data_IF_339377402011
#
_entry.id   IF_339377402011
#
_cell.length_a   1.000
_cell.length_b   1.000
_cell.length_c   1.000
_cell.angle_alpha   90.00
_cell.angle_beta   90.00
_cell.angle_gamma   90.00
#
_symmetry.space_group_name_H-M   'P 1'
#
loop_
_entity.id
_entity.type
_entity.pdbx_description
1 polymer ?
#
# COMPACT_ATOMS: atom_id res chain seq x y z
N UNK A 1 -27.00 -8.85 30.23
CA UNK A 1 -26.60 -7.59 29.84
C UNK A 1 -25.16 -7.25 29.18
N UNK A 2 -24.30 -7.61 28.44
CA UNK A 2 -23.03 -7.48 27.93
C UNK A 2 -22.65 -6.28 27.62
N UNK A 3 -22.01 -5.82 28.61
CA UNK A 3 -21.76 -4.34 28.18
C UNK A 3 -20.52 -4.09 27.06
N UNK A 4 -20.68 -3.75 25.64
CA UNK A 4 -19.98 -3.54 24.71
C UNK A 4 -18.79 -3.15 24.71
N UNK A 5 -17.31 -3.07 24.82
CA UNK A 5 -16.24 -2.98 25.29
C UNK A 5 -15.99 -1.39 24.16
N UNK A 6 -16.08 -0.52 24.13
CA UNK A 6 -15.67 1.01 23.43
C UNK A 6 -14.40 0.56 22.75
N UNK A 7 -14.39 0.48 21.15
CA UNK A 7 -13.40 0.58 20.42
C UNK A 7 -12.16 1.73 20.46
N UNK A 8 -12.19 2.71 21.61
CA UNK A 8 -11.58 3.39 21.27
C UNK A 8 -10.51 4.13 21.93
N UNK A 9 -9.95 3.19 22.51
CA UNK A 9 -8.47 3.77 23.80
C UNK A 9 -7.23 2.48 23.90
N UNK A 10 -6.63 1.75 22.64
CA UNK A 10 -5.35 1.23 23.12
C UNK A 10 -4.56 1.85 24.17
N UNK A 11 -4.28 0.61 25.28
CA UNK A 11 -3.34 1.34 26.02
C UNK A 11 -2.56 2.12 25.62
N UNK A 12 -2.02 3.44 26.67
CA UNK A 12 -0.64 3.92 26.39
C UNK A 12 1.05 3.19 26.09
N UNK A 13 0.51 1.79 26.51
CA UNK A 13 1.99 0.91 26.78
C UNK A 13 1.66 0.16 25.32
N UNK A 14 0.82 -0.15 25.07
CA UNK A 14 0.58 -0.84 23.32
C UNK A 14 1.00 0.05 22.61
N UNK A 15 0.63 2.13 22.66
CA UNK A 15 0.84 3.00 21.73
C UNK A 15 2.16 2.81 21.21
N UNK A 16 2.99 3.18 22.59
CA UNK A 16 4.12 3.22 22.54
C UNK A 16 5.15 2.01 21.76
N UNK A 17 4.43 0.78 22.41
CA UNK A 17 5.02 0.04 21.70
C UNK A 17 5.20 -0.81 20.27
N UNK A 18 4.31 0.02 19.73
CA UNK A 18 3.51 -0.03 18.22
C UNK A 18 4.51 1.26 17.65
N UNK A 19 4.91 2.22 18.35
CA UNK A 19 5.44 3.15 17.50
C UNK A 19 6.93 2.95 17.71
N UNK A 20 7.66 1.91 18.19
CA UNK A 20 9.00 1.31 18.67
C UNK A 20 8.57 0.77 17.47
N UNK A 21 8.17 0.09 17.41
CA UNK A 21 8.06 -1.15 16.24
C UNK A 21 8.16 -0.38 15.41
N UNK A 22 6.82 0.82 14.90
CA UNK A 22 7.16 1.19 13.28
C UNK A 22 8.54 2.09 13.17
N UNK A 23 9.02 2.84 13.93
CA UNK A 23 10.39 3.34 13.83
C UNK A 23 11.51 2.47 13.47
N UNK A 24 11.64 1.47 14.08
CA UNK A 24 12.33 0.04 13.41
C UNK A 24 12.23 -0.16 11.90
N UNK A 25 10.57 -0.46 11.72
CA UNK A 25 10.37 -0.46 10.44
C UNK A 25 11.01 0.25 9.43
N UNK A 26 10.77 1.71 9.76
CA UNK A 26 11.25 2.69 8.97
C UNK A 26 12.72 2.79 8.97
N UNK A 27 13.63 2.53 9.72
CA UNK A 27 14.72 2.73 9.83
C UNK A 27 15.14 1.39 9.36
N UNK A 28 15.10 0.21 9.22
CA UNK A 28 14.78 -0.76 8.40
C UNK A 28 14.79 -0.79 6.97
N UNK A 29 13.76 -0.01 6.36
CA UNK A 29 13.68 0.43 5.25
C UNK A 29 14.93 1.40 4.90
N UNK A 30 15.12 1.88 5.22
CA UNK A 30 16.38 3.22 4.72
C UNK A 30 17.89 2.58 5.11
N UNK A 31 18.10 1.57 5.34
CA UNK A 31 19.24 0.94 5.44
C UNK A 31 19.10 -0.39 4.67
N UNK A 32 17.77 -0.68 4.05
CA UNK A 32 18.09 -1.86 2.98
C UNK A 32 17.48 -3.25 3.78
N UNK A 33 17.50 -3.31 5.11
CA UNK A 33 17.16 -4.37 6.12
C UNK A 33 15.94 -5.06 5.18
N UNK A 34 15.58 -5.72 3.78
CA UNK A 34 14.57 -6.27 3.41
C UNK A 34 14.20 -7.24 4.43
N UNK A 35 14.65 -8.39 5.02
CA UNK A 35 14.61 -9.53 5.80
C UNK A 35 13.63 -8.71 6.98
N UNK A 36 14.18 -8.24 8.08
CA UNK A 36 13.56 -7.57 8.37
C UNK A 36 12.09 -6.64 8.62
N UNK A 37 12.10 -6.22 7.00
CA UNK A 37 10.92 -5.22 6.57
C UNK A 37 9.80 -6.44 6.64
N UNK A 38 10.23 -7.98 5.57
CA UNK A 38 9.41 -8.90 4.95
C UNK A 38 8.53 -9.48 6.29
N UNK A 39 9.54 -9.95 7.36
CA UNK A 39 8.90 -10.26 8.53
C UNK A 39 8.01 -9.53 9.85
N UNK A 40 7.83 -8.08 9.87
CA UNK A 40 7.26 -7.58 9.85
C UNK A 40 6.01 -7.25 9.21
N UNK A 41 6.15 -6.78 7.54
CA UNK A 41 4.96 -7.30 7.03
C UNK A 41 4.20 -8.56 7.23
N UNK A 42 4.54 -9.85 7.47
CA UNK A 42 4.22 -11.13 7.50
C UNK A 42 3.52 -10.93 9.15
N UNK A 43 4.63 -10.64 10.01
CA UNK A 43 3.94 -10.85 11.28
C UNK A 43 2.30 -9.97 11.51
N UNK A 44 2.81 -9.33 11.02
CA UNK A 44 0.95 -8.05 10.62
C UNK A 44 0.30 -9.24 9.64
N UNK A 45 -0.09 -9.40 8.71
CA UNK A 45 -0.78 -10.45 7.98
C UNK A 45 -1.05 -11.48 9.19
N UNK A 46 -0.20 -12.50 9.53
CA UNK A 46 -0.69 -13.43 10.09
C UNK A 46 -1.28 -13.23 11.56
N UNK A 47 -1.05 -11.58 12.29
CA UNK A 47 -1.96 -11.33 13.36
C UNK A 47 -3.50 -10.91 12.48
N UNK A 48 -3.75 -10.89 11.60
CA UNK A 48 -4.94 -10.70 11.11
C UNK A 48 -5.64 -9.51 11.00
N UNK A 49 -4.39 -8.19 10.81
CA UNK A 49 -4.85 -7.06 11.31
C UNK A 49 -5.44 -6.53 10.00
N UNK A 50 -5.16 -7.34 8.78
CA UNK A 50 -5.84 -6.77 7.06
C UNK A 50 -4.89 -5.94 6.46
N UNK A 51 -5.36 -6.05 5.28
CA UNK A 51 -4.33 -5.77 4.25
C UNK A 51 -4.64 -3.90 4.03
N UNK A 52 -5.73 -3.71 4.41
CA UNK A 52 -6.07 -2.31 4.48
C UNK A 52 -5.12 -1.43 5.67
N UNK A 53 -5.26 -1.81 6.89
CA UNK A 53 -4.21 -1.23 7.92
C UNK A 53 -3.11 -1.73 7.75
N UNK A 54 -2.65 -2.30 6.86
CA UNK A 54 -0.97 -2.65 6.71
C UNK A 54 -1.03 -1.12 5.85
N UNK A 55 -1.97 -1.45 4.46
CA UNK A 55 -1.55 0.16 3.29
C UNK A 55 -1.34 1.11 4.59
N UNK A 56 -2.37 1.66 5.07
CA UNK A 56 -2.29 3.00 5.74
C UNK A 56 -1.56 2.98 6.75
N UNK A 57 -1.57 2.10 7.76
CA UNK A 57 -0.92 2.68 9.03
C UNK A 57 0.62 2.12 9.06
N UNK A 58 1.13 0.95 7.82
CA UNK A 58 2.69 0.62 7.93
C UNK A 58 3.00 1.14 6.82
N UNK A 59 2.80 1.41 5.47
CA UNK A 59 3.52 1.48 4.01
C UNK A 59 3.50 2.68 3.53
N UNK A 60 2.32 3.17 3.96
CA UNK A 60 1.89 4.71 3.37
C UNK A 60 2.24 5.76 4.29
N UNK A 61 2.32 5.20 5.45
CA UNK A 61 2.97 5.99 6.86
C UNK A 61 4.33 6.17 6.34
N UNK A 62 5.06 4.97 6.60
CA UNK A 62 6.39 4.88 6.26
C UNK A 62 7.04 5.73 5.15
N UNK A 63 6.29 5.52 3.55
CA UNK A 63 6.87 6.42 2.70
C UNK A 63 6.87 8.02 3.06
N UNK A 64 5.49 8.06 3.55
CA UNK A 64 5.33 9.70 3.49
C UNK A 64 6.72 10.01 4.48
N UNK A 65 6.96 9.56 5.43
CA UNK A 65 8.58 9.57 6.45
C UNK A 65 9.61 9.68 5.70
N UNK A 66 9.91 8.76 4.63
CA UNK A 66 11.17 8.56 4.01
C UNK A 66 11.12 9.84 3.19
N UNK A 67 9.53 10.56 2.57
CA UNK A 67 9.41 11.61 1.60
C UNK A 67 10.13 12.92 2.24
N UNK A 68 9.00 12.78 3.73
CA UNK A 68 10.11 13.79 4.85
C UNK A 68 10.73 14.18 4.86
N UNK A 69 11.89 13.29 5.32
CA UNK A 69 13.62 13.30 5.64
C UNK A 69 14.15 13.54 4.30
N UNK A 70 13.52 13.32 3.47
CA UNK A 70 14.41 13.39 1.59
C UNK A 70 13.94 14.93 1.28
N UNK A 71 12.94 15.16 1.93
CA UNK A 71 13.14 16.60 1.42
C UNK A 71 13.85 17.79 2.64
N UNK A 72 13.92 17.28 3.26
CA UNK A 72 14.87 17.46 4.90
C UNK A 72 16.13 17.35 4.81
N UNK A 73 16.95 17.30 3.46
CA UNK A 73 18.00 17.01 3.39
C UNK A 73 19.04 15.69 3.86
N UNK A 74 17.77 14.58 4.96
CA UNK A 74 18.34 13.72 5.84
C UNK A 74 18.55 11.72 5.34
N UNK A 75 17.68 12.07 4.35
CA UNK A 75 17.75 10.70 3.71
C UNK A 75 18.19 11.10 2.10
N UNK A 76 19.09 10.73 1.05
CA UNK A 76 19.11 10.75 0.07
C UNK A 76 18.10 10.13 -1.35
N UNK A 77 17.67 10.77 -2.38
CA UNK A 77 17.24 10.31 -3.92
C UNK A 77 17.21 8.42 -3.91
N UNK A 78 18.91 7.88 -3.24
CA UNK A 78 18.91 6.55 -3.42
C UNK A 78 18.38 6.16 -2.30
N UNK A 79 18.00 6.38 -1.09
CA UNK A 79 17.29 5.82 0.04
C UNK A 79 16.14 5.86 -0.04
N UNK A 80 15.71 7.22 -0.81
CA UNK A 80 14.01 7.12 -1.24
C UNK A 80 13.63 6.13 -1.86
N UNK A 81 14.59 6.11 -3.29
CA UNK A 81 14.40 4.87 -4.17
C UNK A 81 14.46 3.63 -3.85
N UNK A 82 15.50 3.21 -2.08
CA UNK A 82 15.37 2.10 -1.93
C UNK A 82 14.23 1.82 -0.96
N UNK A 83 13.51 2.48 -0.31
CA UNK A 83 12.34 2.73 0.08
C UNK A 83 11.31 2.05 -0.34
N UNK A 84 10.77 2.75 -1.59
CA UNK A 84 10.08 2.89 -2.42
C UNK A 84 10.09 1.42 -3.20
N UNK A 85 11.70 0.55 -3.46
CA UNK A 85 11.61 -0.37 -4.02
C UNK A 85 11.36 -1.80 -3.37
N UNK A 86 11.58 -1.35 -1.42
CA UNK A 86 11.23 -2.63 -0.96
C UNK A 86 9.92 -2.00 -0.44
N UNK A 87 9.24 -1.85 -0.19
CA UNK A 87 7.84 -1.56 0.16
C UNK A 87 7.29 -1.84 -1.54
N UNK A 88 7.24 -2.05 -2.53
CA UNK A 88 6.51 -2.16 -3.79
C UNK A 88 6.59 -3.85 -3.98
N UNK A 89 7.86 -4.45 -3.34
CA UNK A 89 8.30 -5.84 -3.08
C UNK A 89 7.55 -6.31 -1.88
N UNK A 90 7.29 -5.47 -0.77
CA UNK A 90 6.32 -6.00 0.11
C UNK A 90 4.93 -6.09 -0.14
N UNK A 91 4.52 -5.49 -0.75
CA UNK A 91 3.16 -5.61 -1.25
C UNK A 91 2.67 -6.71 -2.32
N UNK A 92 3.21 -7.71 -2.24
CA UNK A 92 3.36 -9.23 -2.82
C UNK A 92 3.17 -9.89 -2.01
N UNK A 93 3.17 -9.68 -0.49
CA UNK A 93 3.31 -10.72 0.69
C UNK A 93 1.64 -10.57 1.16
N UNK A 94 0.80 -9.16 0.47
CA UNK A 94 -0.80 -9.38 0.41
C UNK A 94 -1.53 -10.03 -0.29
N UNK A 95 -1.35 -10.78 -1.04
CA UNK A 95 -1.42 -11.24 -2.80
C UNK A 95 -2.25 -12.10 -2.33
N UNK A 96 -2.35 -13.18 -1.31
CA UNK A 96 -2.64 -13.96 -1.15
C UNK A 96 -4.46 -13.92 -0.17
N UNK A 97 -4.06 -12.31 0.76
CA UNK A 97 -5.75 -11.94 1.14
C UNK A 97 -6.56 -10.84 0.12
N UNK A 98 -6.19 -10.86 -1.10
CA UNK A 98 -6.58 -10.17 -1.54
C UNK A 98 -8.19 -10.64 -2.39
N UNK A 99 -8.07 -11.94 -2.45
CA UNK A 99 -9.43 -12.97 -3.74
C UNK A 99 -9.87 -13.69 -2.39
N UNK A 100 -10.55 -13.27 -1.56
CA UNK A 100 -11.27 -13.73 -0.45
C UNK A 100 -12.80 -13.66 -1.14
N UNK A 101 -12.93 -12.70 -1.40
CA UNK A 101 -14.31 -12.45 -1.21
C UNK A 101 -14.68 -12.57 -3.02
N UNK A 102 -16.23 -13.27 -2.61
CA UNK A 102 -16.88 -13.40 -4.33
C UNK A 102 -16.57 -12.26 -5.13
N UNK A 103 -16.78 -12.34 -6.04
CA UNK A 103 -16.88 -11.13 -7.27
C UNK A 103 -18.46 -10.43 -7.57
N UNK A 104 -18.06 -9.21 -7.13
CA UNK A 104 -18.69 -8.15 -7.23
C UNK A 104 -19.59 -8.15 -8.84
N UNK A 105 -19.02 -8.48 -10.18
CA UNK A 105 -19.22 -8.53 -11.44
C UNK A 105 -18.38 -6.96 -11.48
N UNK A 106 -18.20 -6.04 -10.87
CA UNK A 106 -18.03 -4.83 -11.06
C UNK A 106 -15.95 -5.15 -11.25
N UNK A 107 -15.76 -4.27 -12.40
CA UNK A 107 -14.42 -4.10 -12.39
C UNK A 107 -13.80 -2.17 -12.33
N UNK A 108 -12.44 -2.28 -12.31
CA UNK A 108 -11.99 -0.89 -12.20
C UNK A 108 -10.50 -0.83 -12.99
N UNK A 109 -10.09 -0.03 -13.88
CA UNK A 109 -8.98 0.41 -14.09
C UNK A 109 -8.34 1.73 -13.23
N UNK A 110 -6.98 0.97 -12.44
CA UNK A 110 -6.25 2.14 -12.05
C UNK A 110 -4.53 2.14 -12.60
N UNK A 111 -4.23 3.40 -12.88
CA UNK A 111 -3.12 3.90 -13.32
C UNK A 111 -2.33 4.94 -12.93
N UNK A 112 -0.98 5.55 -13.66
CA UNK A 112 -0.83 6.70 -13.03
C UNK A 112 -0.98 7.28 -14.81
N UNK A 113 -1.08 8.58 -14.30
CA UNK A 113 -1.16 9.52 -16.11
C UNK A 113 0.64 9.83 -16.48
N UNK A 114 0.63 9.78 -17.75
CA UNK A 114 1.89 10.21 -18.46
C UNK A 114 2.70 10.84 -17.62
N UNK A 115 4.30 10.41 -17.55
CA UNK A 115 5.04 11.20 -16.77
C UNK A 115 4.92 11.20 -15.04
N UNK A 116 3.89 9.94 -14.75
CA UNK A 116 4.04 10.26 -13.46
C UNK A 116 4.43 8.58 -13.21
N UNK A 117 5.84 8.64 -12.28
CA UNK A 117 6.65 7.58 -11.82
C UNK A 117 5.98 6.82 -10.42
N UNK A 118 5.07 7.30 -9.79
CA UNK A 118 5.31 6.87 -8.51
C UNK A 118 3.76 6.01 -7.98
N UNK A 119 4.31 4.59 -8.32
CA UNK A 119 2.82 3.99 -9.07
C UNK A 119 2.25 3.50 -7.54
N UNK A 120 2.97 2.82 -6.55
CA UNK A 120 3.44 2.15 -5.26
C UNK A 120 1.56 2.66 -4.09
N UNK A 121 1.13 3.94 -4.69
CA UNK A 121 -0.08 4.38 -4.29
C UNK A 121 -1.30 4.08 -5.34
N UNK A 122 -0.97 4.08 -6.45
CA UNK A 122 -1.78 3.63 -7.60
C UNK A 122 -2.48 1.56 -7.49
N UNK A 123 -1.17 1.28 -7.22
CA UNK A 123 -1.22 -0.30 -6.46
C UNK A 123 -2.59 -0.90 -5.63
N UNK A 124 -1.59 0.31 -4.40
CA UNK A 124 -2.27 -0.23 -3.35
C UNK A 124 -3.68 0.39 -3.48
N UNK A 125 -4.39 1.36 -3.98
CA UNK A 125 -5.51 1.60 -4.71
C UNK A 125 -6.15 0.22 -5.46
N UNK A 126 -5.96 -0.28 -6.10
CA UNK A 126 -6.12 -1.37 -7.56
C UNK A 126 -6.36 -2.96 -6.53
N UNK A 127 -5.26 -3.00 -5.52
CA UNK A 127 -5.59 -4.00 -4.38
C UNK A 127 -6.54 -4.13 -3.65
N UNK A 128 -6.62 -2.23 -3.06
CA UNK A 128 -8.15 -2.26 -2.43
C UNK A 128 -9.49 -2.85 -3.31
N UNK A 129 -8.97 -2.16 -4.37
CA UNK A 129 -10.82 -2.84 -4.85
C UNK A 129 -10.32 -4.75 -5.32
N UNK A 130 -9.77 -5.09 -5.27
CA UNK A 130 -9.78 -6.57 -5.41
C UNK A 130 -10.12 -6.79 -3.72
N UNK A 131 -9.59 -6.53 -2.89
CA UNK A 131 -10.23 -6.83 -1.27
C UNK A 131 -11.56 -6.87 -1.40
N UNK A 132 -12.42 -5.93 -2.00
CA UNK A 132 -13.57 -6.04 -1.90
C UNK A 132 -14.49 -6.57 -3.20
N UNK A 133 -13.69 -7.50 -3.80
CA UNK A 133 -14.43 -8.14 -4.54
C UNK A 133 -14.39 -8.05 -6.19
N UNK A 134 -13.63 -6.08 -6.45
CA UNK A 134 -13.76 -6.05 -7.85
C UNK A 134 -12.62 -6.69 -8.42
N UNK A 135 -12.79 -6.61 -10.09
CA UNK A 135 -11.90 -6.95 -10.92
C UNK A 135 -11.23 -5.49 -11.37
N UNK A 136 -9.78 -5.44 -10.82
CA UNK A 136 -8.88 -4.56 -11.10
C UNK A 136 -7.56 -4.51 -12.01
N UNK A 137 -7.87 -3.66 -13.37
CA UNK A 137 -6.77 -3.33 -14.24
C UNK A 137 -5.80 -2.66 -13.81
N UNK A 138 -4.51 -2.73 -12.96
CA UNK A 138 -3.60 -2.09 -12.95
C UNK A 138 -2.67 -2.24 -14.25
N UNK A 139 -2.61 -1.04 -14.64
CA UNK A 139 -1.16 -0.43 -16.14
C UNK A 139 0.02 -0.33 -15.61
N UNK A 140 -0.40 -0.09 -13.98
CA UNK A 140 1.40 1.00 -13.24
C UNK A 140 1.66 2.36 -13.72
N UNK A 141 2.98 2.56 -13.69
CA UNK A 141 3.24 4.09 -14.18
C UNK A 141 3.54 4.24 -15.60
N UNK A 142 3.58 5.51 -16.07
CA UNK A 142 3.68 6.26 -16.91
C UNK A 142 3.23 5.56 -18.47
N UNK A 143 1.77 5.09 -18.07
CA UNK A 143 1.20 4.57 -18.95
C UNK A 143 0.68 5.71 -20.55
N UNK A 144 0.39 5.27 -22.00
CA UNK A 144 0.53 6.27 -22.49
C UNK A 144 -1.49 6.66 -22.51
N UNK A 145 -1.92 7.99 -22.56
CA UNK A 145 -3.21 8.21 -22.91
C UNK A 145 -4.11 7.41 -24.07
N UNK A 146 -3.55 7.13 -24.82
CA UNK A 146 -4.37 6.43 -25.96
C UNK A 146 -4.31 4.88 -25.77
N UNK A 147 -3.46 4.14 -25.13
CA UNK A 147 -3.67 3.16 -24.15
C UNK A 147 -4.58 2.81 -23.30
N UNK A 148 -4.89 4.48 -22.42
CA UNK A 148 -5.80 4.14 -21.52
C UNK A 148 -6.93 3.98 -22.12
N UNK A 149 -7.52 5.05 -22.65
CA UNK A 149 -8.54 4.64 -23.70
C UNK A 149 -8.99 3.71 -24.13
N UNK A 150 -8.13 3.28 -25.10
CA UNK A 150 -8.30 1.73 -25.76
C UNK A 150 -8.93 1.20 -24.87
N UNK A 151 -8.25 0.47 -23.71
CA UNK A 151 -8.53 -0.22 -22.79
C UNK A 151 -9.83 0.27 -22.43
N UNK A 152 -9.71 1.57 -21.53
CA UNK A 152 -11.32 1.75 -21.37
C UNK A 152 -12.36 0.99 -21.95
N UNK A 153 -12.23 1.83 -23.21
CA UNK A 153 -13.04 0.98 -24.34
C UNK A 153 -13.53 -0.22 -24.69
N UNK A 154 -12.45 -1.25 -24.82
CA UNK A 154 -12.40 -2.45 -24.55
C UNK A 154 -12.87 -3.46 -23.73
N UNK A 155 -12.95 -2.83 -22.41
CA UNK A 155 -13.02 -3.48 -20.59
C UNK A 155 -14.49 -2.59 -20.13
N UNK A 156 -14.65 -1.34 -20.48
CA UNK A 156 -15.58 -0.99 -20.12
C UNK A 156 -15.71 -0.67 -18.52
N UNK A 157 -14.77 -0.11 -17.83
CA UNK A 157 -14.63 -0.73 -15.95
C UNK A 157 -16.05 0.39 -15.76
N UNK A 158 -16.34 0.47 -14.28
CA UNK A 158 -17.05 1.17 -14.12
C UNK A 158 -16.59 2.05 -12.85
N UNK A 159 -15.56 1.96 -12.80
CA UNK A 159 -14.21 3.03 -12.36
C UNK A 159 -12.80 3.37 -12.69
N UNK A 160 -11.98 4.71 -13.37
CA UNK A 160 -11.51 4.67 -13.84
C UNK A 160 -10.59 5.95 -12.70
N UNK A 161 -9.19 5.27 -11.67
CA UNK A 161 -8.51 5.80 -10.84
C UNK A 161 -7.38 6.21 -11.76
N UNK A 162 -7.09 7.74 -11.64
CA UNK A 162 -5.43 7.66 -12.16
C UNK A 162 -4.79 8.74 -11.27
N UNK A 163 -3.58 8.31 -10.80
CA UNK A 163 -2.79 8.83 -10.08
C UNK A 163 -1.81 10.29 -10.86
N UNK A 164 -2.06 11.15 -10.10
CA UNK A 164 -0.87 12.44 -10.83
C UNK A 164 0.09 13.25 -10.03
#
# INVERSE_FOLDING_TARGET
MRMTANPGTADPGDRLAGEARYRRFLDALLVGDVAYCRAEVQAWLDAGRGVRALYEDLIQRALYDVGMLWESGRASVADEHLATAISESLLNLSYPYLFDRPSTGCSALVTCAANEHHQIGARMVADIFELHGWRSYFLGANTPQGDILALMASRRPQVVSLSL
#
